data_IF_336400970464
#
_entry.id   IF_336400970464
#
_cell.length_a   1.000
_cell.length_b   1.000
_cell.length_c   1.000
_cell.angle_alpha   90.00
_cell.angle_beta   90.00
_cell.angle_gamma   90.00
#
_symmetry.space_group_name_H-M   'P 1'
#
loop_
_entity.id
_entity.type
_entity.pdbx_description
1 polymer ?
#
# COMPACT_ATOMS: atom_id res chain seq x y z
N UNK A 1 -11.83 -20.00 -25.08
CA UNK A 1 -12.15 -20.47 -23.66
C UNK A 1 -11.70 -21.88 -23.58
N UNK A 2 -10.31 -22.13 -23.04
CA UNK A 2 -9.71 -23.52 -23.37
C UNK A 2 -9.01 -23.78 -21.84
N UNK A 3 -8.84 -23.21 -20.74
CA UNK A 3 -8.34 -23.37 -19.54
C UNK A 3 -9.31 -23.40 -18.22
N UNK A 4 -10.34 -24.41 -18.40
CA UNK A 4 -11.22 -23.87 -17.83
C UNK A 4 -11.83 -25.44 -16.96
N UNK A 5 -10.82 -26.27 -17.41
CA UNK A 5 -11.03 -27.82 -17.05
C UNK A 5 -9.78 -28.54 -16.48
N UNK A 6 -10.09 -28.95 -15.90
CA UNK A 6 -8.64 -30.07 -15.47
C UNK A 6 -9.51 -31.39 -15.78
N UNK A 7 -8.52 -32.31 -17.12
CA UNK A 7 -8.42 -33.56 -17.11
C UNK A 7 -7.04 -34.49 -16.29
N UNK A 8 -7.93 -35.62 -15.53
CA UNK A 8 -7.08 -36.48 -15.16
C UNK A 8 -7.60 -37.85 -15.55
N UNK A 9 -6.87 -38.96 -15.52
CA UNK A 9 -7.05 -40.25 -15.45
C UNK A 9 -7.25 -41.41 -14.46
N UNK A 10 -8.28 -41.71 -14.57
CA UNK A 10 -8.97 -42.44 -12.97
C UNK A 10 -8.07 -43.73 -13.19
N UNK A 11 -8.12 -44.68 -12.00
CA UNK A 11 -7.46 -45.76 -11.92
C UNK A 11 -7.89 -46.83 -12.98
N UNK A 12 -9.63 -46.48 -13.24
CA UNK A 12 -10.17 -47.39 -14.37
C UNK A 12 -9.67 -47.34 -15.95
N UNK A 13 -8.30 -46.68 -16.05
CA UNK A 13 -8.38 -45.95 -17.53
C UNK A 13 -9.30 -44.37 -17.98
N UNK A 14 -10.50 -44.46 -17.31
CA UNK A 14 -11.14 -43.07 -18.06
C UNK A 14 -10.58 -42.20 -17.75
N UNK A 15 -10.81 -41.24 -18.96
CA UNK A 15 -10.46 -39.40 -18.65
C UNK A 15 -11.73 -38.81 -17.95
N UNK A 16 -11.79 -38.07 -16.58
CA UNK A 16 -12.48 -37.30 -16.51
C UNK A 16 -12.09 -36.17 -15.82
N UNK A 17 -13.08 -35.48 -16.48
CA UNK A 17 -12.83 -33.71 -16.49
C UNK A 17 -13.71 -33.00 -15.51
N UNK A 18 -12.81 -32.18 -14.70
CA UNK A 18 -13.26 -31.45 -13.44
C UNK A 18 -13.39 -30.05 -13.82
N UNK A 19 -14.10 -29.54 -13.31
CA UNK A 19 -14.19 -27.84 -13.34
C UNK A 19 -13.24 -27.20 -12.09
N UNK A 20 -12.15 -26.38 -13.21
CA UNK A 20 -11.16 -26.07 -12.47
C UNK A 20 -11.80 -24.37 -11.94
N UNK A 21 -12.05 -25.24 -10.34
CA UNK A 21 -12.65 -23.70 -9.52
C UNK A 21 -11.49 -22.47 -9.13
N UNK A 22 -11.74 -21.49 -9.58
CA UNK A 22 -11.07 -20.02 -9.74
C UNK A 22 -10.96 -19.37 -8.39
N UNK A 23 -9.94 -19.86 -8.07
CA UNK A 23 -9.29 -19.43 -6.36
C UNK A 23 -8.73 -18.23 -6.55
N UNK A 24 -9.03 -16.72 -6.66
CA UNK A 24 -8.09 -15.87 -6.80
C UNK A 24 -7.16 -15.67 -5.62
N UNK A 25 -5.50 -15.59 -6.06
CA UNK A 25 -5.00 -15.53 -4.71
C UNK A 25 -5.14 -13.88 -4.36
N UNK A 26 -4.65 -13.87 -3.08
CA UNK A 26 -4.94 -12.25 -2.53
C UNK A 26 -3.33 -11.61 -2.65
N UNK A 27 -3.61 -10.30 -3.83
CA UNK A 27 -2.32 -10.04 -4.26
C UNK A 27 -1.40 -9.18 -3.05
N UNK A 28 -0.53 -10.06 -2.28
CA UNK A 28 -0.04 -9.24 -1.27
C UNK A 28 1.38 -8.50 -1.90
N UNK A 29 1.75 -9.01 -2.81
CA UNK A 29 2.82 -7.98 -3.33
C UNK A 29 2.58 -6.35 -3.70
N UNK A 30 1.54 -6.69 -4.48
CA UNK A 30 0.47 -5.18 -4.87
C UNK A 30 0.08 -4.37 -3.43
N UNK A 31 -0.08 -5.09 -2.62
CA UNK A 31 -0.52 -4.79 -1.34
C UNK A 31 0.74 -3.65 -0.53
N UNK A 32 1.85 -4.63 -0.18
CA UNK A 32 3.49 -3.82 -0.01
C UNK A 32 3.76 -3.10 -0.42
N UNK A 33 3.47 -3.15 -2.08
CA UNK A 33 4.38 -1.56 -2.67
C UNK A 33 2.96 -0.93 -2.42
N UNK A 34 2.11 -0.48 -1.89
CA UNK A 34 1.31 0.54 -1.47
C UNK A 34 1.45 1.34 -0.84
N UNK A 35 1.41 0.32 0.24
CA UNK A 35 1.97 0.79 1.77
C UNK A 35 3.31 1.54 1.82
N UNK A 36 4.44 0.43 0.94
CA UNK A 36 5.64 1.40 0.96
C UNK A 36 5.53 2.27 0.12
N UNK A 37 4.60 2.84 -0.97
CA UNK A 37 4.72 4.36 -1.85
C UNK A 37 4.28 5.19 -1.14
N UNK A 38 3.23 4.62 0.16
CA UNK A 38 2.97 5.46 0.95
C UNK A 38 3.62 6.07 2.01
N UNK A 39 4.54 5.19 2.86
CA UNK A 39 5.64 5.71 3.44
C UNK A 39 6.44 6.73 3.07
N UNK A 40 6.78 6.21 1.44
CA UNK A 40 7.72 7.49 0.90
C UNK A 40 7.26 8.45 1.01
N UNK A 41 5.75 8.75 0.09
CA UNK A 41 4.84 9.70 0.17
C UNK A 41 5.08 11.07 1.58
N UNK A 42 4.86 10.04 2.47
CA UNK A 42 4.90 10.76 3.93
C UNK A 42 6.23 11.15 4.24
N UNK A 43 6.90 10.58 4.36
CA UNK A 43 8.41 11.23 4.64
C UNK A 43 9.02 12.22 3.25
N UNK A 44 8.32 12.34 2.44
CA UNK A 44 8.52 13.18 1.02
C UNK A 44 7.79 14.41 1.40
N UNK A 45 6.59 14.47 2.11
CA UNK A 45 6.18 15.45 2.39
C UNK A 45 6.25 15.85 4.07
N UNK A 46 6.93 15.48 4.56
CA UNK A 46 7.75 16.02 5.73
C UNK A 46 8.95 16.61 5.66
N UNK A 47 9.92 16.15 4.81
CA UNK A 47 11.02 16.07 4.47
C UNK A 47 10.71 17.84 3.56
N UNK A 48 9.87 17.85 2.90
CA UNK A 48 9.70 18.76 1.72
C UNK A 48 9.11 19.88 2.40
N UNK A 49 8.16 19.95 3.41
CA UNK A 49 7.25 20.84 4.21
C UNK A 49 8.31 21.10 5.27
N UNK A 50 9.05 20.20 5.89
CA UNK A 50 9.89 20.27 7.50
C UNK A 50 8.44 19.77 8.44
N UNK A 51 9.17 19.55 9.45
CA UNK A 51 8.10 19.49 11.18
C UNK A 51 7.46 20.33 11.47
N UNK A 52 7.27 21.77 11.48
CA UNK A 52 6.75 22.30 11.69
C UNK A 52 5.27 22.56 11.02
N UNK A 53 5.24 22.55 9.66
CA UNK A 53 4.33 23.30 8.58
C UNK A 53 3.44 22.13 8.46
N UNK A 54 4.48 20.37 8.91
CA UNK A 54 3.68 19.41 8.49
C UNK A 54 2.77 18.63 9.43
N UNK A 55 3.08 19.15 10.93
CA UNK A 55 2.25 18.78 11.85
C UNK A 55 1.13 19.67 11.79
N UNK A 56 0.97 21.42 11.41
CA UNK A 56 0.10 22.25 11.38
C UNK A 56 -1.00 21.19 10.40
N UNK A 57 -0.39 20.46 9.02
CA UNK A 57 -1.29 20.47 8.30
C UNK A 57 -2.10 19.04 8.48
N UNK A 58 -1.62 18.00 9.30
CA UNK A 58 -2.28 17.07 9.99
C UNK A 58 -3.00 17.57 10.96
N UNK A 59 -2.82 18.56 12.03
CA UNK A 59 -3.85 19.40 12.73
C UNK A 59 -5.11 19.68 12.25
N UNK A 60 -4.69 20.60 10.86
CA UNK A 60 -5.37 21.40 10.32
C UNK A 60 -6.71 19.89 9.58
N UNK A 61 -6.41 18.33 9.58
CA UNK A 61 -6.98 17.67 9.00
C UNK A 61 -7.96 17.31 10.42
N UNK A 62 -7.52 17.15 11.61
CA UNK A 62 -8.04 16.78 12.56
C UNK A 62 -9.29 17.33 13.06
N UNK A 63 -9.30 18.77 13.04
CA UNK A 63 -10.77 19.49 12.35
C UNK A 63 -11.99 19.45 11.44
N UNK A 64 -10.81 18.51 10.43
CA UNK A 64 -12.32 18.33 9.29
C UNK A 64 -13.51 17.12 9.48
N UNK A 65 -14.10 17.02 8.48
CA UNK A 65 -14.92 15.63 8.36
C UNK A 65 -14.22 14.29 8.72
N UNK A 66 -15.03 13.21 8.59
CA UNK A 66 -15.02 11.98 9.80
C UNK A 66 -13.28 11.42 8.67
N UNK A 67 -13.29 11.55 7.12
CA UNK A 67 -12.57 11.03 6.24
C UNK A 67 -11.39 11.59 6.46
N UNK A 68 -11.08 12.96 6.14
CA UNK A 68 -9.85 14.01 7.13
C UNK A 68 -9.60 13.62 8.25
N UNK A 69 -10.33 13.41 9.15
CA UNK A 69 -9.76 13.21 10.52
C UNK A 69 -8.96 11.33 10.41
N UNK A 70 -9.40 11.03 9.64
CA UNK A 70 -9.05 9.41 9.49
C UNK A 70 -7.89 9.98 8.79
N UNK A 71 -7.73 10.08 7.84
CA UNK A 71 -6.31 10.75 7.27
C UNK A 71 -5.26 11.31 8.22
N UNK A 72 -5.81 11.98 8.66
CA UNK A 72 -5.20 12.92 10.18
C UNK A 72 -4.46 11.80 10.76
N UNK A 73 -5.28 10.47 11.21
CA UNK A 73 -4.38 9.90 12.07
C UNK A 73 -3.69 8.91 11.33
N UNK A 74 -3.49 8.82 10.18
CA UNK A 74 -2.69 7.94 9.25
C UNK A 74 -1.06 8.65 9.02
N UNK A 75 -1.66 10.12 9.46
CA UNK A 75 -0.84 11.04 8.83
C UNK A 75 -0.05 11.42 9.89
N UNK A 76 -0.04 11.23 11.24
CA UNK A 76 0.56 11.20 12.45
C UNK A 76 1.93 10.91 12.26
N UNK A 77 2.90 11.49 12.36
CA UNK A 77 4.61 11.71 12.41
C UNK A 77 5.00 10.26 13.08
N UNK A 78 5.38 9.64 12.33
CA UNK A 78 5.77 8.35 13.21
C UNK A 78 7.84 8.01 12.72
N UNK A 79 8.54 7.30 13.25
CA UNK A 79 9.91 6.52 13.13
C UNK A 79 9.90 6.15 11.92
N UNK A 80 9.01 5.69 10.87
CA UNK A 80 9.69 5.39 9.84
C UNK A 80 9.32 6.41 8.99
N UNK A 81 8.23 7.35 9.03
CA UNK A 81 8.15 8.47 8.53
C UNK A 81 9.69 9.35 8.04
N UNK A 82 10.14 9.76 9.95
CA UNK A 82 11.58 10.26 9.80
C UNK A 82 12.45 9.79 9.19
N UNK A 83 12.48 8.45 8.97
CA UNK A 83 13.88 7.66 8.50
C UNK A 83 13.44 7.70 6.85
N UNK A 84 12.63 8.02 6.34
CA UNK A 84 12.02 8.31 5.10
C UNK A 84 12.44 9.70 4.40
N UNK A 85 12.13 10.27 5.53
CA UNK A 85 12.74 11.86 5.07
C UNK A 85 13.67 12.33 4.97
N UNK A 86 14.80 12.10 6.03
CA UNK A 86 16.06 11.79 6.33
C UNK A 86 16.82 11.61 4.52
N UNK A 87 16.16 9.99 4.41
CA UNK A 87 16.53 9.70 3.48
C UNK A 87 16.77 10.03 1.42
N UNK A 88 15.58 11.24 1.67
CA UNK A 88 14.75 12.02 0.89
C UNK A 88 15.27 13.30 0.58
N UNK A 89 15.24 13.83 1.93
CA UNK A 89 15.95 15.08 2.40
C UNK A 89 17.50 15.10 1.30
N UNK A 90 18.44 13.85 1.71
CA UNK A 90 19.59 13.90 1.27
C UNK A 90 19.74 13.88 -1.00
N UNK A 91 18.03 13.69 -0.86
CA UNK A 91 18.29 13.59 -2.80
C UNK A 91 17.50 15.67 -3.12
N UNK A 92 16.96 15.74 -2.03
CA UNK A 92 15.71 16.92 -2.46
C UNK A 92 17.06 18.34 -2.12
N UNK A 93 16.76 19.44 -3.30
CA UNK A 93 17.37 20.58 -3.04
C UNK A 93 16.50 21.25 -2.33
N UNK A 94 17.82 22.21 -1.54
CA UNK A 94 17.44 22.50 -0.57
C UNK A 94 17.27 24.31 -1.42
N UNK A 95 15.68 24.62 -1.02
CA UNK A 95 15.90 25.64 -2.06
C UNK A 95 15.54 26.75 -0.82
#
# INVERSE_FOLDING_TARGET
MSNGVVKSINSDGLIVAKPRLYRPRFPLKGLLAVLFLGFLFKGFLFAYLGEAEYIERVAALQGGSVLEQAGAWVMQPDPVTVIAADGIATILPQN
#
